data_IF_656990718166
#
_entry.id   IF_656990718166
#
_cell.length_a   1.000
_cell.length_b   1.000
_cell.length_c   1.000
_cell.angle_alpha   90.00
_cell.angle_beta   90.00
_cell.angle_gamma   90.00
#
_symmetry.space_group_name_H-M   'P 1'
#
loop_
_entity.id
_entity.type
_entity.pdbx_description
1 polymer ?
#
# COMPACT_ATOMS: atom_id res chain seq x y z
N UNK A 1 -6.86 -6.83 -10.23
CA UNK A 1 -5.51 -7.54 -9.48
C UNK A 1 -6.34 -7.84 -7.95
N UNK A 2 -5.37 -9.18 -8.10
CA UNK A 2 -5.65 -9.64 -6.69
C UNK A 2 -4.96 -8.71 -5.62
N UNK A 3 -5.26 -8.65 -4.23
CA UNK A 3 -4.68 -8.54 -3.44
C UNK A 3 -4.21 -9.02 -2.37
N UNK A 4 -3.26 -9.46 -1.88
CA UNK A 4 -2.49 -10.62 -1.02
C UNK A 4 -2.06 -9.66 0.14
N UNK A 5 -3.06 -9.99 2.00
CA UNK A 5 -2.02 -9.71 3.16
C UNK A 5 -1.87 -10.64 3.38
N UNK A 6 -0.75 -10.56 4.02
CA UNK A 6 0.01 -11.70 4.98
C UNK A 6 -0.15 -11.60 5.62
N UNK A 7 0.33 -12.44 7.52
CA UNK A 7 -0.34 -12.18 8.69
C UNK A 7 0.41 -11.26 9.48
N UNK A 8 1.97 -10.41 8.55
CA UNK A 8 2.48 -9.45 8.67
C UNK A 8 2.39 -8.31 8.83
N UNK A 9 1.30 -8.10 7.30
CA UNK A 9 0.60 -6.40 6.80
C UNK A 9 -0.52 -6.73 8.01
N UNK A 10 -1.25 -7.40 8.22
CA UNK A 10 -2.19 -7.26 9.18
C UNK A 10 -1.97 -7.10 10.19
N UNK A 11 -1.03 -7.48 10.89
CA UNK A 11 -0.78 -6.85 12.04
C UNK A 11 -0.45 -5.90 11.89
N UNK A 12 0.32 -4.78 11.05
CA UNK A 12 0.69 -3.67 10.63
C UNK A 12 -0.17 -2.70 10.49
N UNK A 13 -1.44 -3.47 9.65
CA UNK A 13 -3.13 -2.61 9.00
C UNK A 13 -3.43 -2.41 10.84
N UNK A 14 -3.71 -3.89 11.60
CA UNK A 14 -4.44 -3.18 12.47
C UNK A 14 -3.81 -2.20 13.73
N UNK A 15 -2.31 -2.90 13.59
CA UNK A 15 -2.00 -0.93 14.24
C UNK A 15 -1.79 -0.01 14.11
N UNK A 16 -2.13 -0.03 12.81
CA UNK A 16 -2.27 1.06 12.04
C UNK A 16 -3.83 2.12 12.00
N UNK A 17 -4.92 1.28 12.14
CA UNK A 17 -5.73 1.65 12.44
C UNK A 17 -6.25 1.55 13.48
N UNK A 18 -5.80 1.85 14.73
CA UNK A 18 -6.23 1.93 15.66
C UNK A 18 -5.69 3.21 16.45
N UNK A 19 -4.28 3.83 15.62
CA UNK A 19 -4.54 5.36 15.89
C UNK A 19 -5.24 6.24 14.72
N UNK A 20 -5.41 5.42 13.56
CA UNK A 20 -5.83 6.00 12.47
C UNK A 20 -7.69 5.73 11.84
N UNK A 21 -8.24 5.48 12.83
CA UNK A 21 -9.44 4.74 12.38
C UNK A 21 -10.15 5.93 11.22
N UNK A 22 -10.26 7.01 10.78
CA UNK A 22 -10.89 8.27 10.21
C UNK A 22 -10.69 7.56 8.91
N UNK A 23 -9.12 6.98 8.54
CA UNK A 23 -8.48 6.53 7.03
C UNK A 23 -9.23 5.64 7.03
N UNK A 24 -10.04 4.57 7.81
CA UNK A 24 -10.92 3.33 7.16
C UNK A 24 -11.38 3.39 5.59
N UNK A 25 -12.05 4.30 5.53
CA UNK A 25 -12.88 4.61 4.62
C UNK A 25 -12.32 5.15 2.89
N UNK A 26 -10.90 6.08 3.27
CA UNK A 26 -10.18 6.24 2.38
C UNK A 26 -9.54 5.08 1.60
N UNK A 27 -8.79 4.29 2.92
CA UNK A 27 -8.12 3.38 3.02
C UNK A 27 -8.96 2.02 1.70
N UNK A 28 -10.37 1.63 2.08
CA UNK A 28 -10.92 1.02 1.13
C UNK A 28 -10.97 1.48 0.10
N UNK A 29 -10.99 2.62 -0.52
CA UNK A 29 -11.03 3.54 -1.35
C UNK A 29 -9.69 3.32 -2.03
N UNK A 30 -8.74 3.29 -1.59
CA UNK A 30 -7.42 3.68 -2.39
C UNK A 30 -7.22 1.78 -2.71
N UNK A 31 -7.14 0.82 -1.79
CA UNK A 31 -7.32 -0.56 -2.11
C UNK A 31 -8.37 -0.66 -3.45
N UNK A 32 -9.23 -0.52 -3.31
CA UNK A 32 -10.47 -0.52 -4.81
C UNK A 32 -9.82 -0.46 -5.63
N UNK A 33 -9.29 1.21 -6.08
CA UNK A 33 -8.31 1.89 -7.08
C UNK A 33 -7.09 0.87 -6.93
N UNK A 34 -6.13 0.48 -6.27
CA UNK A 34 -5.12 -0.26 -6.85
C UNK A 34 -5.44 -1.65 -7.69
N UNK A 35 -6.73 -2.19 -7.16
CA UNK A 35 -7.18 -3.53 -7.65
C UNK A 35 -7.51 -2.90 -9.12
N UNK A 36 -7.80 -2.03 -9.69
CA UNK A 36 -8.08 -1.89 -11.11
C UNK A 36 -7.61 -0.88 -11.53
N UNK A 37 -6.91 0.02 -11.44
CA UNK A 37 -5.64 0.76 -11.64
C UNK A 37 -4.65 1.19 -11.11
N UNK A 38 -3.87 0.30 -10.96
CA UNK A 38 -2.71 0.46 -9.92
C UNK A 38 -2.19 1.44 -9.90
N UNK A 39 -2.00 2.58 -11.32
CA UNK A 39 -1.05 3.24 -11.53
C UNK A 39 -1.71 4.61 -11.62
N UNK A 40 -3.11 4.90 -11.24
CA UNK A 40 -4.03 5.75 -11.27
C UNK A 40 -3.50 7.06 -10.53
N UNK A 41 -3.34 7.87 -11.40
CA UNK A 41 -2.64 9.49 -10.96
C UNK A 41 -3.10 9.58 -9.98
N UNK A 42 -4.39 9.73 -8.88
CA UNK A 42 -4.53 10.02 -7.38
C UNK A 42 -3.56 8.91 -6.74
N UNK A 43 -3.05 7.97 -6.98
CA UNK A 43 -2.45 6.67 -5.93
C UNK A 43 -0.98 6.96 -6.20
N UNK A 44 -0.46 8.18 -7.20
CA UNK A 44 0.94 8.72 -6.85
C UNK A 44 1.85 7.09 -6.72
N UNK A 45 1.48 6.48 -7.29
CA UNK A 45 2.39 4.94 -7.42
C UNK A 45 3.62 5.32 -8.21
N UNK A 46 4.78 4.84 -7.36
CA UNK A 46 5.95 4.61 -8.42
C UNK A 46 6.80 3.88 -7.80
N UNK A 47 8.17 3.48 -8.00
CA UNK A 47 9.04 2.34 -7.98
C UNK A 47 9.86 3.21 -6.97
N UNK A 48 10.42 2.58 -5.56
CA UNK A 48 11.24 2.44 -4.85
C UNK A 48 13.02 2.39 -5.21
N UNK A 49 13.70 3.16 -4.93
CA UNK A 49 15.13 2.69 -5.58
C UNK A 49 16.04 2.13 -4.01
N UNK A 50 17.57 1.88 -4.68
CA UNK A 50 18.25 1.76 -4.34
C UNK A 50 17.95 -0.27 -3.61
N UNK A 51 18.25 0.00 -2.09
CA UNK A 51 17.74 -1.45 -1.60
C UNK A 51 16.66 -1.69 -1.59
N UNK A 52 15.42 -1.08 -1.84
CA UNK A 52 13.96 -1.06 -1.60
C UNK A 52 13.48 -0.87 -3.55
N UNK A 53 14.51 -1.48 -3.80
CA UNK A 53 14.02 -1.36 -5.98
C UNK A 53 13.04 -2.42 -6.59
N UNK A 54 12.54 -3.26 -5.52
CA UNK A 54 11.71 -4.19 -5.81
C UNK A 54 10.19 -4.13 -5.26
N UNK A 55 10.18 -2.90 -4.61
CA UNK A 55 8.78 -2.27 -4.03
C UNK A 55 8.28 -1.52 -4.55
N UNK A 56 7.10 -1.14 -4.61
CA UNK A 56 6.44 0.21 -4.70
C UNK A 56 5.87 1.17 -3.70
N UNK A 57 5.37 2.33 -3.99
CA UNK A 57 4.96 3.00 -2.99
C UNK A 57 3.75 3.84 -3.33
N UNK A 58 2.39 3.24 -2.45
CA UNK A 58 0.93 4.24 -3.11
C UNK A 58 1.19 5.25 -2.08
N UNK A 59 0.33 6.38 -2.30
CA UNK A 59 -0.36 7.59 -1.72
C UNK A 59 -1.68 6.79 -0.91
N UNK A 60 -1.97 6.66 0.49
CA UNK A 60 -2.87 6.63 1.12
C UNK A 60 -3.79 7.87 1.41
N UNK A 61 -2.67 8.70 1.77
CA UNK A 61 -3.51 10.25 1.73
C UNK A 61 -1.86 11.02 1.88
N UNK A 62 -1.91 12.49 2.23
CA UNK A 62 -0.51 13.34 1.76
C UNK A 62 0.45 12.95 3.16
N UNK A 63 0.17 12.46 4.31
CA UNK A 63 0.97 11.89 5.51
C UNK A 63 1.50 10.29 5.32
N UNK A 64 0.37 9.75 4.53
CA UNK A 64 1.04 8.20 4.60
C UNK A 64 0.67 7.02 3.55
N UNK A 65 1.68 6.25 3.60
CA UNK A 65 1.46 5.76 2.42
C UNK A 65 1.47 3.73 2.52
N UNK A 66 1.45 3.65 1.39
CA UNK A 66 1.73 2.02 1.61
C UNK A 66 2.54 1.44 0.69
N UNK A 67 3.12 0.32 1.34
CA UNK A 67 4.07 -0.29 0.29
C UNK A 67 4.02 -1.50 -0.35
N UNK A 68 4.36 -2.13 -1.39
CA UNK A 68 3.72 -3.27 -2.13
C UNK A 68 4.64 -3.51 -3.14
N UNK A 69 4.28 -5.01 -3.44
CA UNK A 69 5.05 -5.30 -4.36
C UNK A 69 3.90 -5.59 -5.21
N UNK A 70 4.60 -5.81 -6.92
CA UNK A 70 3.28 -6.24 -7.72
C UNK A 70 4.00 -7.42 -8.64
N UNK A 71 3.10 -8.59 -8.35
CA UNK A 71 3.78 -10.06 -8.98
C UNK A 71 2.68 -10.26 -10.58
N UNK A 72 3.66 -9.02 -11.56
CA UNK A 72 2.81 -8.91 -12.64
C UNK A 72 1.87 -10.21 -13.30
N UNK A 73 3.20 -11.89 -13.44
CA UNK A 73 2.73 -12.53 -13.92
C UNK A 73 1.65 -13.36 -13.25
N UNK A 74 1.27 -13.02 -12.16
CA UNK A 74 0.03 -13.62 -11.07
C UNK A 74 -1.34 -12.98 -11.42
N UNK A 75 -1.05 -11.65 -11.66
CA UNK A 75 -1.77 -10.36 -11.53
C UNK A 75 -2.26 -10.13 -10.38
N UNK A 76 -1.34 -10.04 -9.49
CA UNK A 76 -1.43 -9.75 -7.43
C UNK A 76 -0.46 -8.70 -7.24
N UNK A 77 -1.42 -8.08 -6.48
CA UNK A 77 -0.01 -7.07 -5.56
C UNK A 77 -0.29 -7.42 -3.95
N UNK A 78 1.32 -7.39 -3.52
CA UNK A 78 1.33 -8.13 -2.59
C UNK A 78 0.96 -6.74 -1.62
N UNK A 79 0.61 -6.52 -0.54
CA UNK A 79 0.88 -5.36 0.58
C UNK A 79 1.81 -5.77 1.25
N UNK A 80 2.76 -4.75 1.67
CA UNK A 80 4.27 -5.21 2.67
C UNK A 80 4.27 -4.17 3.68
N UNK A 81 3.75 -2.95 3.71
CA UNK A 81 3.56 -1.86 4.70
C UNK A 81 3.05 -1.25 4.62
N UNK A 82 2.83 -0.27 5.68
CA UNK A 82 2.20 0.89 5.74
C UNK A 82 2.09 1.92 7.25
N UNK A 83 2.27 3.16 6.81
CA UNK A 83 2.67 4.08 7.87
C UNK A 83 2.92 5.42 7.23
N UNK A 84 3.79 6.10 7.99
CA UNK A 84 4.35 7.76 7.21
C UNK A 84 5.49 7.38 6.74
N UNK A 85 6.08 7.97 5.69
CA UNK A 85 7.76 7.87 5.33
C UNK A 85 8.18 7.66 5.73
N UNK A 86 8.55 8.28 7.21
CA UNK A 86 9.61 7.23 8.09
C UNK A 86 9.20 6.21 8.51
N UNK A 87 8.46 5.58 8.90
CA UNK A 87 8.28 4.36 8.89
C UNK A 87 8.35 3.12 8.31
N UNK A 88 8.08 3.73 7.04
CA UNK A 88 7.74 2.98 5.42
C UNK A 88 9.13 2.47 5.02
N UNK A 89 10.43 3.68 4.90
CA UNK A 89 11.39 3.61 4.54
C UNK A 89 12.51 4.22 5.43
#
# INVERSE_FOLDING_TARGET
MKLIKDENYQRKERKFFKKHAYLVDKYAEVLTKLKTNPFDSSLKTHKLKGELKEFYSCSLNYDYRIICIFLIQDETIVLVDIGSHNEVY
#
